data_IF_816708881775
#
_entry.id   IF_816708881775
#
_cell.length_a   1.000
_cell.length_b   1.000
_cell.length_c   1.000
_cell.angle_alpha   90.00
_cell.angle_beta   90.00
_cell.angle_gamma   90.00
#
_symmetry.space_group_name_H-M   'P 1'
#
loop_
_entity.id
_entity.type
_entity.pdbx_description
1 polymer ?
#
# COMPACT_ATOMS: atom_id res chain seq x y z
N UNK A 1 11.85 -31.04 0.99
CA UNK A 1 11.10 -29.37 0.82
C UNK A 1 12.46 -28.48 0.69
N UNK A 2 12.68 -27.95 -1.05
CA UNK A 2 14.45 -26.93 -0.88
C UNK A 2 14.37 -26.07 -0.20
N UNK A 3 15.08 -25.45 0.43
CA UNK A 3 15.38 -24.51 1.46
C UNK A 3 15.39 -23.08 0.82
N UNK A 4 14.55 -22.03 1.19
CA UNK A 4 14.53 -20.52 0.17
C UNK A 4 15.94 -20.39 0.29
N UNK A 5 16.31 -19.96 -0.99
CA UNK A 5 17.69 -19.05 -1.11
C UNK A 5 18.07 -17.97 -0.48
N UNK A 6 16.93 -17.44 0.72
CA UNK A 6 16.80 -16.34 1.06
C UNK A 6 16.62 -16.32 2.66
N UNK A 7 17.45 -16.75 3.32
CA UNK A 7 17.33 -16.73 4.62
C UNK A 7 17.74 -15.66 5.36
N UNK A 8 18.75 -14.73 4.07
CA UNK A 8 19.31 -13.57 4.19
C UNK A 8 19.42 -12.55 3.36
N UNK A 9 18.16 -11.72 3.11
CA UNK A 9 18.29 -10.89 2.15
C UNK A 9 18.62 -9.22 1.98
N UNK A 10 20.06 -9.42 1.95
CA UNK A 10 20.16 -7.77 2.29
C UNK A 10 20.62 -7.48 1.44
N UNK A 11 20.46 -6.08 1.10
CA UNK A 11 19.79 -4.85 -0.42
C UNK A 11 21.78 -5.30 -0.53
N UNK A 12 21.46 -6.08 -2.18
CA UNK A 12 22.73 -5.39 -2.80
C UNK A 12 23.21 -4.06 -2.52
N UNK A 13 24.47 -3.46 -3.03
CA UNK A 13 24.79 -1.83 -3.49
C UNK A 13 24.05 -1.43 -4.73
N UNK A 14 23.57 -2.04 -5.99
CA UNK A 14 22.91 -1.63 -6.71
C UNK A 14 21.25 -1.15 -6.59
N UNK A 15 20.90 -2.53 -5.77
CA UNK A 15 19.43 -1.96 -4.86
C UNK A 15 19.71 -0.75 -3.88
N UNK A 16 20.48 -0.44 -3.12
CA UNK A 16 20.35 0.05 -2.55
C UNK A 16 20.46 2.10 -3.19
N UNK A 17 21.22 1.68 -4.45
CA UNK A 17 21.53 2.87 -5.61
C UNK A 17 19.89 3.37 -5.83
N UNK A 18 19.44 1.98 -6.64
CA UNK A 18 17.83 2.24 -6.67
C UNK A 18 16.97 2.91 -5.66
N UNK A 19 17.09 2.55 -4.59
CA UNK A 19 16.49 2.73 -3.42
C UNK A 19 16.52 3.87 -3.23
N UNK A 20 17.86 4.99 -3.23
CA UNK A 20 18.04 6.16 -2.81
C UNK A 20 17.80 7.08 -4.28
N UNK A 21 17.62 5.98 -5.33
CA UNK A 21 17.04 7.43 -6.33
C UNK A 21 16.05 7.48 -6.46
N UNK A 22 14.93 6.43 -6.16
CA UNK A 22 13.66 6.47 -5.66
C UNK A 22 13.23 7.45 -4.63
N UNK A 23 13.92 7.79 -3.49
CA UNK A 23 14.09 8.84 -2.13
C UNK A 23 14.98 10.32 -2.81
N UNK A 24 15.03 10.29 -4.06
CA UNK A 24 15.90 11.51 -4.50
C UNK A 24 17.32 11.70 -3.04
N UNK A 25 17.64 10.42 -2.72
CA UNK A 25 18.73 10.63 -1.65
C UNK A 25 18.08 11.19 0.24
N UNK A 26 16.85 11.42 -0.14
CA UNK A 26 16.05 12.19 1.19
C UNK A 26 15.39 10.70 2.04
N UNK A 27 15.04 11.20 3.27
CA UNK A 27 14.49 10.00 4.22
C UNK A 27 12.92 10.44 3.46
N UNK A 28 12.04 9.52 3.31
CA UNK A 28 11.33 9.17 2.68
C UNK A 28 9.76 9.72 3.83
N UNK A 29 10.24 9.52 5.02
CA UNK A 29 9.36 9.82 5.94
C UNK A 29 9.69 11.87 6.28
N UNK A 30 10.68 11.91 6.97
CA UNK A 30 10.62 13.27 7.32
C UNK A 30 11.42 14.15 6.07
N UNK A 31 11.97 13.66 4.77
CA UNK A 31 12.29 14.66 4.20
C UNK A 31 13.91 15.23 4.15
N UNK A 32 14.32 14.77 4.93
CA UNK A 32 15.84 15.48 5.45
C UNK A 32 16.52 14.55 4.03
N UNK A 33 17.37 15.42 3.95
CA UNK A 33 18.96 14.88 3.27
C UNK A 33 19.67 13.91 4.29
N UNK A 34 20.19 13.27 4.65
CA UNK A 34 20.92 12.57 5.95
C UNK A 34 22.32 12.96 4.90
N UNK A 35 23.81 12.84 5.44
CA UNK A 35 24.93 13.05 4.97
C UNK A 35 25.27 11.23 4.55
N UNK A 36 25.71 11.05 3.80
CA UNK A 36 25.75 9.40 2.63
C UNK A 36 25.74 8.69 3.13
N UNK A 37 26.88 8.55 4.73
CA UNK A 37 26.91 7.42 5.62
C UNK A 37 25.63 7.18 7.14
N UNK A 38 25.06 8.38 6.69
CA UNK A 38 23.63 8.26 7.89
C UNK A 38 22.40 7.67 7.29
N UNK A 39 22.47 7.37 5.85
CA UNK A 39 21.07 7.36 4.84
C UNK A 39 21.05 5.62 5.32
N UNK A 40 19.89 5.28 5.98
CA UNK A 40 19.86 3.85 5.58
C UNK A 40 18.69 3.50 4.43
N UNK A 41 19.07 2.15 4.16
CA UNK A 41 17.88 1.83 3.06
C UNK A 41 17.39 0.57 4.42
N UNK A 42 16.52 1.12 4.29
CA UNK A 42 15.75 0.38 5.58
C UNK A 42 14.75 -0.82 5.18
N UNK A 43 15.03 -1.93 5.11
CA UNK A 43 13.88 -2.91 4.89
C UNK A 43 12.20 -2.32 5.16
N UNK A 44 11.53 -2.89 4.71
CA UNK A 44 9.88 -3.08 4.99
C UNK A 44 9.81 -4.23 5.32
N UNK A 45 9.66 -5.58 4.74
CA UNK A 45 10.38 -6.98 5.41
C UNK A 45 11.56 -6.91 5.52
N UNK A 46 11.86 -7.32 7.13
CA UNK A 46 12.89 -7.18 7.61
C UNK A 46 14.31 -8.51 6.53
N UNK A 47 15.46 -8.21 6.78
CA UNK A 47 16.60 -8.98 5.65
C UNK A 47 16.34 -10.49 6.55
N UNK A 48 16.28 -10.35 7.88
CA UNK A 48 15.98 -12.07 8.66
C UNK A 48 14.98 -12.83 8.08
N UNK A 49 14.96 -14.16 9.10
CA UNK A 49 14.30 -15.30 8.81
C UNK A 49 12.61 -14.52 9.31
N UNK A 50 12.73 -13.88 10.51
CA UNK A 50 11.24 -13.38 10.32
C UNK A 50 10.81 -12.80 9.51
N UNK A 51 11.14 -11.94 9.05
CA UNK A 51 10.56 -11.03 7.57
C UNK A 51 10.54 -12.15 5.96
N UNK A 52 11.46 -13.36 6.43
CA UNK A 52 11.04 -14.42 5.33
C UNK A 52 9.58 -14.89 5.69
N UNK A 53 9.79 -15.84 6.77
CA UNK A 53 8.34 -16.18 7.23
C UNK A 53 6.66 -14.91 7.49
N UNK A 54 7.36 -13.70 7.36
CA UNK A 54 6.18 -12.93 7.52
C UNK A 54 5.73 -12.87 5.61
N UNK A 55 6.72 -12.88 4.83
CA UNK A 55 6.67 -13.08 3.23
C UNK A 55 5.92 -13.97 3.09
N UNK A 56 5.96 -15.52 4.13
CA UNK A 56 5.46 -16.54 3.62
C UNK A 56 4.18 -16.81 3.93
N UNK A 57 3.94 -16.23 5.33
CA UNK A 57 2.32 -15.64 5.63
C UNK A 57 1.76 -14.87 4.40
N UNK A 58 2.34 -13.51 4.23
CA UNK A 58 1.17 -12.57 3.14
C UNK A 58 1.22 -13.25 1.99
N UNK A 59 2.22 -14.35 1.41
CA UNK A 59 1.98 -14.85 -0.10
C UNK A 59 1.00 -16.35 0.48
N UNK A 60 0.88 -16.76 1.24
CA UNK A 60 -0.10 -17.52 2.02
C UNK A 60 -1.49 -17.12 1.77
N UNK A 61 -1.91 -16.09 2.46
CA UNK A 61 -2.81 -15.10 2.42
C UNK A 61 -3.26 -14.32 1.16
N UNK A 62 -3.10 -14.67 0.24
CA UNK A 62 -2.69 -13.91 -1.16
C UNK A 62 -2.54 -12.05 -0.81
N UNK A 63 -2.02 -12.10 -0.22
CA UNK A 63 -1.56 -10.12 0.06
C UNK A 63 -0.67 -9.86 -0.93
N UNK A 64 0.39 -10.59 -0.71
CA UNK A 64 1.69 -10.27 -1.91
C UNK A 64 1.75 -11.65 -3.10
N UNK A 65 2.64 -10.94 -4.07
CA UNK A 65 2.70 -11.92 -4.90
C UNK A 65 3.51 -13.23 -5.00
N UNK A 66 3.29 -14.69 -5.02
CA UNK A 66 4.41 -15.30 -5.20
C UNK A 66 5.71 -15.29 -5.34
N UNK A 67 5.73 -14.46 -6.38
CA UNK A 67 7.09 -13.41 -6.97
C UNK A 67 7.44 -12.84 -6.39
N UNK A 68 7.33 -11.87 -5.20
CA UNK A 68 7.61 -10.82 -4.63
C UNK A 68 9.14 -11.35 -3.81
N UNK A 69 10.06 -10.53 -4.12
CA UNK A 69 11.78 -10.96 -3.50
C UNK A 69 11.94 -9.42 -2.82
N UNK A 70 12.31 -10.25 -1.49
CA UNK A 70 12.59 -9.25 -0.29
C UNK A 70 14.24 -8.72 -0.83
N UNK A 71 14.79 -8.57 -1.20
CA UNK A 71 15.99 -8.10 -1.49
C UNK A 71 15.83 -6.92 -3.18
N UNK A 72 14.63 -6.81 -3.03
CA UNK A 72 13.83 -5.80 -4.29
C UNK A 72 14.30 -4.67 -3.93
N UNK A 73 14.53 -3.57 -4.60
CA UNK A 73 14.10 -2.03 -4.51
C UNK A 73 12.96 -1.72 -3.67
N UNK A 74 11.72 -2.37 -4.12
CA UNK A 74 10.33 -2.42 -3.78
C UNK A 74 10.09 -2.63 -2.33
N UNK A 75 11.13 -3.20 -1.60
CA UNK A 75 10.98 -3.66 -0.36
C UNK A 75 11.80 -2.70 0.28
N UNK A 76 11.94 -1.46 -0.12
CA UNK A 76 12.90 -0.82 0.98
C UNK A 76 12.92 0.90 0.64
N UNK A 77 13.42 1.25 1.64
CA UNK A 77 13.24 3.46 1.48
C UNK A 77 14.10 3.72 2.13
N UNK A 78 14.66 4.81 1.49
CA UNK A 78 15.35 5.62 2.63
C UNK A 78 15.11 6.42 3.61
N UNK A 79 15.74 5.92 4.83
CA UNK A 79 15.44 6.52 6.25
C UNK A 79 16.69 7.50 6.59
N UNK A 80 16.09 8.24 7.55
CA UNK A 80 17.32 9.00 8.42
C UNK A 80 17.60 8.27 9.79
N UNK A 81 18.46 8.22 10.76
CA UNK A 81 18.71 7.23 11.35
C UNK A 81 17.12 7.75 12.99
N UNK A 82 17.06 8.82 12.93
CA UNK A 82 15.50 9.31 13.51
C UNK A 82 14.74 8.83 13.45
N UNK A 83 14.22 8.64 12.15
CA UNK A 83 12.61 7.85 11.64
C UNK A 83 12.99 6.54 11.70
N UNK A 84 14.18 6.29 11.28
CA UNK A 84 14.45 4.37 11.46
C UNK A 84 14.44 3.79 12.85
N UNK A 85 15.59 4.61 13.91
CA UNK A 85 16.07 3.80 14.84
C UNK A 85 14.98 3.84 15.80
N UNK A 86 14.52 5.48 16.04
CA UNK A 86 13.60 6.04 17.31
C UNK A 86 11.97 5.75 16.88
N UNK A 87 11.63 5.38 16.18
CA UNK A 87 10.23 5.19 15.59
C UNK A 87 9.42 4.30 14.69
N UNK A 88 10.91 3.72 14.01
CA UNK A 88 10.01 2.38 13.17
C UNK A 88 10.93 1.39 13.54
N UNK A 89 11.53 0.84 13.56
CA UNK A 89 12.22 0.07 14.18
C UNK A 89 11.94 -0.57 15.70
N UNK A 90 11.80 0.69 16.46
CA UNK A 90 11.52 0.61 18.15
C UNK A 90 9.43 -0.01 18.06
N UNK A 91 9.02 0.38 16.93
CA UNK A 91 7.70 0.07 16.77
C UNK A 91 6.95 0.79 17.56
N UNK A 92 7.05 2.12 17.12
CA UNK A 92 6.51 3.25 17.74
C UNK A 92 5.11 3.73 16.81
N UNK A 93 5.53 3.95 15.41
CA UNK A 93 5.13 4.39 14.52
C UNK A 93 4.99 3.02 13.42
N UNK A 94 4.00 3.34 12.40
CA UNK A 94 4.36 2.37 11.15
C UNK A 94 3.29 3.39 10.49
N UNK A 95 4.04 3.13 8.87
CA UNK A 95 3.11 3.23 7.66
C UNK A 95 1.50 2.78 7.44
N UNK A 96 0.69 3.09 7.14
CA UNK A 96 -0.57 2.33 6.38
C UNK A 96 -1.03 2.73 5.03
N UNK A 97 -2.05 1.92 4.05
CA UNK A 97 -2.29 2.59 3.36
C UNK A 97 -3.22 3.72 4.06
N UNK A 98 -4.03 4.61 2.65
CA UNK A 98 -4.92 5.59 3.89
C UNK A 98 -6.29 4.92 3.98
N UNK A 99 -7.06 5.28 5.19
CA UNK A 99 -8.32 4.81 5.76
C UNK A 99 -9.03 4.57 4.04
N UNK A 100 -9.08 5.24 3.49
CA UNK A 100 -9.93 4.97 1.99
C UNK A 100 -9.52 4.06 1.05
N UNK A 101 -8.26 3.87 1.04
CA UNK A 101 -8.01 2.55 0.77
C UNK A 101 -8.63 1.53 1.46
N UNK A 102 -8.21 1.17 2.36
CA UNK A 102 -8.33 0.48 3.31
C UNK A 102 -10.18 0.21 3.99
N UNK A 103 -10.63 1.09 3.54
CA UNK A 103 -12.16 0.48 3.79
C UNK A 103 -12.61 0.14 2.94
N UNK A 104 -12.26 0.36 1.20
CA UNK A 104 -12.44 0.21 0.09
C UNK A 104 -11.86 -1.87 -0.08
N UNK A 105 -10.80 -1.71 0.70
CA UNK A 105 -10.39 -3.26 0.50
C UNK A 105 -11.31 -3.93 1.25
N UNK A 106 -11.73 -3.76 2.65
CA UNK A 106 -13.22 -4.15 3.24
C UNK A 106 -14.08 -4.29 2.64
N UNK A 107 -14.66 -3.43 2.22
CA UNK A 107 -15.81 -3.39 1.39
C UNK A 107 -15.70 -4.20 0.06
N UNK A 108 -14.64 -4.92 -0.58
CA UNK A 108 -14.56 -5.31 -1.45
C UNK A 108 -14.25 -7.28 -0.86
N UNK A 109 -13.82 -6.99 0.28
CA UNK A 109 -13.68 -8.56 0.91
C UNK A 109 -15.50 -9.04 1.29
N UNK A 110 -15.92 -7.66 1.97
CA UNK A 110 -17.56 -8.40 1.93
C UNK A 110 -18.52 -8.39 0.78
N UNK A 111 -18.56 -7.87 0.15
CA UNK A 111 -19.04 -7.55 -1.37
C UNK A 111 -19.22 -8.28 -2.67
N UNK A 112 -17.78 -9.14 -2.60
CA UNK A 112 -17.38 -10.09 -3.59
C UNK A 112 -17.57 -11.61 -2.95
N UNK A 113 -18.00 -12.27 -3.78
CA UNK A 113 -18.12 -13.99 -3.14
C UNK A 113 -16.92 -14.66 -3.06
N UNK A 114 -16.81 -15.14 -2.01
CA UNK A 114 -15.49 -15.68 -1.67
C UNK A 114 -15.23 -16.55 -2.81
N UNK A 115 -15.63 -17.59 -3.90
CA UNK A 115 -15.18 -18.02 -5.06
C UNK A 115 -14.98 -17.67 -6.29
N UNK A 116 -15.10 -16.27 -6.57
CA UNK A 116 -14.62 -14.74 -7.55
C UNK A 116 -13.90 -13.85 -6.57
N UNK A 117 -13.84 -14.20 -5.57
CA UNK A 117 -12.52 -13.49 -5.05
C UNK A 117 -11.32 -13.58 -5.19
N UNK A 118 -10.95 -11.76 -5.80
CA UNK A 118 -9.02 -12.39 -6.18
C UNK A 118 -8.31 -12.28 -5.27
N UNK A 119 -6.68 -12.58 -5.34
CA UNK A 119 -6.01 -12.15 -3.98
C UNK A 119 -5.59 -10.91 -4.11
N UNK A 120 -5.79 -10.95 -2.42
CA UNK A 120 -5.29 -8.74 -2.55
C UNK A 120 -4.28 -8.16 -3.52
N UNK A 121 -3.17 -8.94 -3.64
CA UNK A 121 -2.15 -8.53 -4.43
C UNK A 121 -2.36 -8.20 -6.00
N UNK A 122 -3.53 -9.05 -6.81
CA UNK A 122 -4.09 -9.18 -7.58
C UNK A 122 -5.36 -7.86 -8.05
N UNK A 123 -6.05 -7.64 -6.62
CA UNK A 123 -6.89 -6.20 -6.51
C UNK A 123 -5.53 -5.25 -6.38
N UNK A 124 -4.77 -5.35 -5.91
CA UNK A 124 -3.88 -3.84 -5.98
C UNK A 124 -3.10 -4.14 -7.41
N UNK A 125 -2.75 -4.69 -8.23
CA UNK A 125 -2.53 -4.43 -9.56
C UNK A 125 -3.48 -3.99 -10.44
N UNK A 126 -4.93 -4.35 -10.26
CA UNK A 126 -6.00 -3.86 -10.68
C UNK A 126 -5.89 -2.62 -10.96
N UNK A 127 -6.12 -2.09 -9.45
CA UNK A 127 -6.07 -0.58 -9.23
C UNK A 127 -5.16 0.59 -9.62
N UNK A 128 -3.63 -0.38 -9.74
CA UNK A 128 -2.73 0.61 -10.40
C UNK A 128 -3.16 0.24 -11.74
N UNK A 129 -3.27 -0.68 -12.95
CA UNK A 129 -3.80 -0.84 -13.85
C UNK A 129 -4.94 0.92 -14.22
N UNK A 130 -5.64 0.22 -13.54
CA UNK A 130 -6.76 1.71 -13.66
C UNK A 130 -6.22 2.75 -13.40
N UNK A 131 -5.46 3.17 -12.55
CA UNK A 131 -4.58 4.17 -12.29
C UNK A 131 -3.94 4.80 -13.77
N UNK A 132 -3.43 3.94 -14.60
CA UNK A 132 -3.04 3.98 -15.61
C UNK A 132 -4.00 4.31 -16.92
N UNK A 133 -5.44 4.16 -16.54
CA UNK A 133 -6.33 4.52 -17.33
C UNK A 133 -6.95 3.28 -18.29
N UNK A 134 -5.95 1.88 -17.91
CA UNK A 134 -6.46 0.44 -18.03
C UNK A 134 -8.14 0.19 -17.27
N UNK A 135 -9.15 -0.22 -18.39
CA UNK A 135 -10.06 -0.50 -17.90
C UNK A 135 -10.16 -2.06 -17.14
N UNK A 136 -10.54 -2.19 -16.14
CA UNK A 136 -10.44 -3.70 -15.09
C UNK A 136 -12.18 -3.77 -14.27
N UNK A 137 -11.94 -4.91 -14.03
CA UNK A 137 -13.63 -5.08 -13.66
C UNK A 137 -13.20 -5.35 -11.72
N UNK A 138 -13.47 -3.90 -11.20
CA UNK A 138 -13.24 -4.29 -10.20
C UNK A 138 -14.49 -3.02 -9.38
N UNK A 139 -15.19 -2.95 -8.29
CA UNK A 139 -16.22 -1.94 -8.06
C UNK A 139 -15.82 -0.97 -8.00
N UNK A 140 -16.35 0.27 -7.82
CA UNK A 140 -16.34 1.97 -7.47
C UNK A 140 -15.09 1.78 -7.08
N UNK A 141 -14.08 2.22 -7.99
CA UNK A 141 -12.68 2.80 -8.25
C UNK A 141 -12.35 3.76 -7.85
N UNK A 142 -13.21 4.55 -8.56
CA UNK A 142 -13.10 6.11 -8.68
C UNK A 142 -13.01 6.95 -7.41
N UNK A 143 -13.35 6.72 -5.99
CA UNK A 143 -13.34 6.57 -5.41
C UNK A 143 -11.63 6.89 -4.45
N UNK A 144 -10.96 5.98 -5.15
CA UNK A 144 -9.86 5.28 -4.13
C UNK A 144 -8.99 5.32 -4.71
N UNK A 145 -8.99 5.63 -6.06
CA UNK A 145 -7.32 6.28 -7.39
C UNK A 145 -6.46 7.23 -6.79
N UNK A 146 -6.89 8.34 -6.24
CA UNK A 146 -6.71 9.27 -6.12
C UNK A 146 -5.83 9.28 -4.31
N UNK A 147 -5.79 8.28 -3.88
CA UNK A 147 -5.65 7.39 -2.43
C UNK A 147 -4.03 6.41 -2.20
N UNK A 148 -4.21 5.69 -3.91
CA UNK A 148 -3.87 4.55 -4.01
C UNK A 148 -2.34 4.03 -3.51
N UNK A 149 -1.55 5.44 -4.04
CA UNK A 149 -0.16 5.77 -3.39
C UNK A 149 0.03 6.43 -2.37
N UNK A 150 -0.87 6.71 -1.61
CA UNK A 150 -0.74 7.61 -0.45
C UNK A 150 -0.46 7.15 1.08
N UNK A 151 0.03 7.47 1.38
CA UNK A 151 0.00 6.20 3.22
C UNK A 151 -0.20 7.65 3.69
N UNK A 152 -0.73 7.01 5.08
CA UNK A 152 -0.90 7.69 6.63
C UNK A 152 0.58 7.28 7.69
N UNK A 153 1.14 8.29 8.21
CA UNK A 153 1.57 7.57 9.66
C UNK A 153 0.67 7.18 10.58
N UNK A 154 0.60 6.29 11.21
CA UNK A 154 -0.20 5.53 11.80
C UNK A 154 0.62 5.52 13.69
N UNK A 155 0.34 6.12 14.59
CA UNK A 155 1.06 5.74 16.08
C UNK A 155 0.70 4.77 16.65
N UNK A 156 1.41 3.96 16.98
CA UNK A 156 1.14 2.31 17.48
C UNK A 156 1.23 2.55 18.93
N UNK A 157 2.15 3.36 19.59
CA UNK A 157 2.34 3.36 20.97
C UNK A 157 1.83 5.45 21.37
N UNK A 158 0.57 5.52 21.25
CA UNK A 158 0.76 6.93 21.56
C UNK A 158 1.00 7.32 23.69
N UNK A 159 1.28 6.59 24.35
CA UNK A 159 1.98 7.09 25.44
C UNK A 159 2.99 7.18 25.65
N UNK A 160 3.77 6.26 24.51
CA UNK A 160 5.66 6.11 24.40
C UNK A 160 5.77 7.92 23.58
N UNK A 161 5.02 8.04 23.04
CA UNK A 161 5.53 9.67 21.82
C UNK A 161 4.88 10.39 22.51
N UNK A 162 4.41 10.67 24.05
CA UNK A 162 3.96 12.10 24.41
C UNK A 162 4.09 12.98 24.00
N UNK A 163 4.23 14.40 23.30
CA UNK A 163 4.64 15.31 22.95
C UNK A 163 6.46 15.63 21.98
N UNK A 164 5.89 14.02 21.52
CA UNK A 164 6.96 13.76 20.68
C UNK A 164 6.98 14.65 18.88
N UNK A 165 7.79 14.90 18.35
CA UNK A 165 7.53 15.42 17.31
C UNK A 165 8.92 14.43 16.50
N UNK A 166 8.66 14.90 14.54
CA UNK A 166 9.76 14.26 13.77
C UNK A 166 10.31 15.24 13.44
N UNK A 167 11.55 16.16 13.39
CA UNK A 167 12.10 17.28 12.84
C UNK A 167 11.99 17.10 11.36
N UNK A 168 11.54 17.99 10.48
CA UNK A 168 11.49 17.95 8.66
C UNK A 168 12.23 19.38 8.46
N UNK A 169 12.62 19.02 7.17
CA UNK A 169 13.31 20.33 6.74
C UNK A 169 12.68 21.10 5.61
N UNK A 170 11.30 20.26 5.14
CA UNK A 170 10.46 21.00 3.93
C UNK A 170 9.43 20.76 4.56
N UNK A 171 8.49 21.58 4.64
CA UNK A 171 6.49 21.37 4.84
C UNK A 171 6.27 21.78 3.71
N UNK A 172 5.79 20.28 2.94
CA UNK A 172 4.70 20.48 1.93
C UNK A 172 3.69 21.48 1.83
N UNK A 173 3.16 22.03 0.54
CA UNK A 173 2.11 22.99 0.15
C UNK A 173 1.02 21.86 0.83
N UNK A 174 -0.13 23.01 1.34
CA UNK A 174 -1.72 22.55 1.16
C UNK A 174 -2.41 21.80 0.11
N UNK A 175 -2.72 20.64 0.04
CA UNK A 175 -3.67 20.33 -1.54
C UNK A 175 -5.16 19.52 -1.33
N UNK A 176 -6.37 19.96 -1.51
CA UNK A 176 -7.63 19.90 -1.77
C UNK A 176 -7.73 18.70 -3.01
N UNK A 177 -8.51 17.76 -2.44
CA UNK A 177 -9.04 16.82 -3.68
C UNK A 177 -9.96 17.11 -4.72
N UNK A 178 -9.68 17.78 -6.02
CA UNK A 178 -10.51 17.95 -6.69
C UNK A 178 -10.89 16.85 -8.08
N UNK A 179 -11.87 16.62 -7.89
CA UNK A 179 -12.55 15.32 -8.59
C UNK A 179 -11.56 13.93 -8.09
N UNK A 180 -10.62 13.82 -9.46
CA UNK A 180 -9.90 12.11 -9.18
C UNK A 180 -8.28 12.46 -8.53
N UNK A 181 -8.12 13.76 -8.28
CA UNK A 181 -6.70 14.89 -8.32
C UNK A 181 -6.27 15.36 -7.42
N UNK A 182 -5.04 15.50 -6.63
CA UNK A 182 -4.89 16.15 -5.34
C UNK A 182 -4.03 17.62 -6.22
N UNK A 183 -4.56 18.56 -5.89
CA UNK A 183 -4.18 19.90 -6.61
C UNK A 183 -3.77 20.88 -5.49
N UNK A 184 -3.18 21.95 -5.58
CA UNK A 184 -2.51 23.09 -4.64
C UNK A 184 -3.73 23.20 -3.66
N UNK A 185 -4.33 23.61 -2.94
CA UNK A 185 -5.07 24.36 -2.46
C UNK A 185 -4.86 26.26 -2.33
N UNK A 186 -6.04 26.52 -2.47
CA UNK A 186 -6.21 28.08 -2.26
C UNK A 186 -4.81 28.49 -0.70
N UNK A 187 -4.53 29.56 -1.55
CA UNK A 187 -3.17 30.23 -0.71
C UNK A 187 -3.80 30.27 0.92
N UNK A 188 -5.26 31.16 1.55
CA UNK A 188 -5.97 31.37 2.67
C UNK A 188 -6.79 30.20 3.19
N UNK A 189 -6.27 29.08 2.36
CA UNK A 189 -6.60 27.53 3.03
C UNK A 189 -5.96 27.58 4.39
N UNK A 190 -6.90 26.78 5.78
CA UNK A 190 -6.40 26.33 6.49
C UNK A 190 -5.92 24.85 6.70
N UNK A 191 -4.83 24.74 7.42
CA UNK A 191 -4.61 23.31 7.38
C UNK A 191 -5.50 22.38 7.62
N UNK A 192 -6.07 22.83 8.87
CA UNK A 192 -7.07 21.81 9.76
C UNK A 192 -8.86 21.64 8.75
N UNK A 193 -8.83 22.62 8.06
CA UNK A 193 -9.89 22.48 7.12
C UNK A 193 -10.40 21.33 6.15
N UNK A 194 -11.41 20.60 6.06
CA UNK A 194 -11.92 19.29 6.12
C UNK A 194 -11.60 19.08 4.27
N UNK A 195 -11.06 17.88 4.27
CA UNK A 195 -10.89 17.84 2.68
C UNK A 195 -9.40 18.31 2.11
N UNK A 196 -8.53 19.19 3.20
CA UNK A 196 -7.45 19.43 2.92
C UNK A 196 -6.67 18.34 3.73
N UNK A 197 -5.12 18.09 3.17
CA UNK A 197 -4.12 17.21 2.98
C UNK A 197 -2.74 18.07 2.68
N UNK A 198 -1.51 17.53 3.73
CA UNK A 198 -0.27 18.17 3.43
C UNK A 198 0.00 16.50 3.05
N UNK A 199 0.68 16.74 1.83
CA UNK A 199 1.26 15.61 0.29
C UNK A 199 2.86 15.13 1.07
N UNK A 200 3.55 14.24 1.49
CA UNK A 200 5.42 14.32 2.13
C UNK A 200 5.36 13.38 1.16
N UNK A 201 5.95 14.29 -0.03
CA UNK A 201 6.36 13.62 -1.58
C UNK A 201 8.02 13.54 -1.63
N UNK A 202 8.43 12.62 -1.54
CA UNK A 202 10.27 12.68 -1.45
C UNK A 202 10.69 12.93 -2.74
N UNK A 203 9.49 12.45 -3.90
CA UNK A 203 9.94 12.31 -5.47
C UNK A 203 10.13 13.88 -5.63
N UNK A 204 9.36 14.63 -5.76
CA UNK A 204 9.22 16.21 -6.24
C UNK A 204 10.27 16.99 -5.86
N UNK A 205 11.06 16.77 -4.52
CA UNK A 205 11.82 17.65 -4.12
C UNK A 205 12.90 18.37 -4.51
N UNK A 206 13.47 19.37 -4.90
CA UNK A 206 14.13 19.95 -5.49
C UNK A 206 15.38 20.09 -4.63
N UNK A 207 16.58 19.91 -5.32
CA UNK A 207 17.67 20.34 -4.27
C UNK A 207 18.02 22.09 -3.85
N UNK A 208 17.50 22.80 -4.53
CA UNK A 208 17.60 24.33 -4.80
C UNK A 208 16.20 24.81 -3.74
N UNK A 209 15.06 23.57 -2.64
CA UNK A 209 14.02 24.02 -2.28
C UNK A 209 14.54 24.69 -0.52
N UNK A 210 14.08 26.41 -0.65
CA UNK A 210 14.72 27.02 1.13
C UNK A 210 14.49 25.73 1.87
N UNK A 211 15.40 25.58 2.74
CA UNK A 211 15.03 25.00 3.91
C UNK A 211 14.09 25.84 4.96
N UNK A 212 13.15 24.99 4.84
CA UNK A 212 12.11 25.28 6.09
C UNK A 212 11.81 24.45 7.41
N UNK A 213 12.62 24.63 8.56
CA UNK A 213 12.65 23.68 9.34
C UNK A 213 11.36 23.73 9.59
N UNK A 214 10.58 22.50 10.33
CA UNK A 214 8.98 22.01 10.89
C UNK A 214 9.43 20.41 11.64
N UNK A 215 8.03 20.74 11.90
CA UNK A 215 8.00 19.44 13.08
C UNK A 215 6.70 18.34 13.03
N UNK A 216 7.01 17.34 12.30
CA UNK A 216 5.39 16.63 12.39
C UNK A 216 5.35 15.92 13.61
N UNK A 217 3.90 16.41 14.60
CA UNK A 217 4.07 16.25 15.79
C UNK A 217 3.31 14.82 15.18
N UNK A 218 3.56 13.91 16.64
CA UNK A 218 3.01 12.25 16.88
C UNK A 218 2.58 12.33 17.85
N UNK A 219 2.09 13.08 18.51
CA UNK A 219 0.86 13.46 19.79
C UNK A 219 -0.25 14.23 19.79
N UNK A 220 -1.37 13.81 19.70
CA UNK A 220 -2.48 14.74 20.07
C UNK A 220 -2.53 16.21 20.80
N UNK A 221 -1.52 16.16 21.59
CA UNK A 221 -1.11 17.48 22.39
C UNK A 221 -1.14 18.44 21.21
N UNK A 222 -0.21 18.18 20.24
CA UNK A 222 -0.08 19.18 19.45
C UNK A 222 -1.56 19.91 18.46
N UNK A 223 -1.38 20.86 18.40
CA UNK A 223 -2.78 21.35 17.74
C UNK A 223 -2.72 21.27 16.46
N UNK A 224 -1.82 20.98 16.09
CA UNK A 224 -1.52 20.21 14.00
C UNK A 224 -1.81 19.08 14.07
N UNK A 225 -1.57 18.19 15.36
CA UNK A 225 -1.55 16.46 14.96
C UNK A 225 -3.14 16.73 14.34
N UNK A 226 -3.93 17.38 14.06
CA UNK A 226 -5.48 16.92 13.33
C UNK A 226 -5.31 17.33 11.84
N UNK A 227 -4.11 18.00 11.59
CA UNK A 227 -4.01 18.10 10.32
C UNK A 227 -3.85 16.51 9.53
N UNK A 228 -4.65 16.49 8.44
CA UNK A 228 -4.52 15.59 7.81
C UNK A 228 -3.05 15.18 6.90
N UNK A 229 -2.63 14.58 7.15
CA UNK A 229 -1.16 14.22 6.03
C UNK A 229 -0.91 13.03 5.43
N UNK A 230 -0.16 12.83 4.05
CA UNK A 230 -0.16 11.41 3.29
C UNK A 230 1.46 11.60 2.95
N UNK A 231 1.67 10.33 2.95
CA UNK A 231 3.44 10.22 2.29
C UNK A 231 3.56 9.35 1.18
N UNK A 232 3.62 9.91 0.32
CA UNK A 232 3.72 9.25 -0.99
C UNK A 232 5.56 8.57 -1.23
N UNK A 233 5.55 7.34 -0.56
CA UNK A 233 6.61 6.64 -0.38
C UNK A 233 6.66 5.43 -1.58
N UNK A 234 7.76 5.23 -2.27
CA UNK A 234 7.95 4.38 -2.68
C UNK A 234 7.90 2.62 -2.59
N UNK A 235 7.05 2.43 -1.81
CA UNK A 235 6.65 1.10 -1.55
C UNK A 235 5.32 0.57 -2.09
N UNK A 236 5.07 -0.68 -2.34
CA UNK A 236 3.57 -1.08 -2.80
C UNK A 236 2.83 -1.29 -1.91
N UNK A 237 1.15 -1.03 -1.92
CA UNK A 237 0.60 -0.49 -0.99
C UNK A 237 0.16 -2.23 -0.18
N UNK A 238 0.05 -3.59 -0.98
CA UNK A 238 0.29 -4.34 0.03
C UNK A 238 1.33 -4.77 0.95
N UNK A 239 2.58 -4.36 0.09
CA UNK A 239 3.78 -4.62 1.51
C UNK A 239 3.56 -4.10 2.60
N UNK A 240 3.04 -2.44 2.16
CA UNK A 240 2.64 -1.90 3.57
C UNK A 240 1.47 -1.64 4.60
N UNK A 241 0.69 -2.64 3.91
CA UNK A 241 -0.51 -3.60 4.73
C UNK A 241 -0.38 -4.52 5.36
N UNK A 242 0.24 -5.15 5.14
CA UNK A 242 0.99 -6.26 5.21
C UNK A 242 2.38 -6.00 6.98
N UNK A 243 2.95 -5.04 6.47
CA UNK A 243 3.80 -4.52 7.57
C UNK A 243 2.97 -3.58 8.58
N UNK A 244 2.15 -2.82 8.52
CA UNK A 244 0.83 -3.00 9.47
C UNK A 244 0.47 -3.93 10.27
N UNK A 245 -0.11 -4.87 9.28
CA UNK A 245 -1.04 -6.15 10.29
C UNK A 245 0.34 -6.90 11.12
N UNK A 246 1.30 -6.93 10.57
CA UNK A 246 2.71 -7.64 11.89
C UNK A 246 2.73 -6.36 12.76
N UNK A 247 2.95 -5.02 12.81
CA UNK A 247 3.04 -4.58 14.19
C UNK A 247 2.25 -4.29 14.66
N UNK A 248 0.94 -4.29 14.51
CA UNK A 248 -0.27 -4.20 15.30
C UNK A 248 -0.63 -5.31 15.79
N UNK A 249 -0.13 -6.29 15.86
CA UNK A 249 -0.45 -7.75 16.80
C UNK A 249 -0.28 -7.37 18.14
N UNK A 250 0.75 -6.76 18.63
CA UNK A 250 0.69 -6.59 19.80
C UNK A 250 0.19 -5.42 20.70
N UNK A 251 -0.96 -4.57 20.14
CA UNK A 251 -1.42 -3.17 20.17
C UNK A 251 -2.85 -3.93 20.65
N UNK A 252 -3.09 -3.61 22.13
CA UNK A 252 -4.31 -4.01 22.50
C UNK A 252 -5.65 -3.03 22.11
N UNK A 253 -5.35 -1.71 22.26
CA UNK A 253 -6.37 -0.80 22.68
C UNK A 253 -6.79 -0.41 21.13
N UNK A 254 -7.89 -0.11 20.95
CA UNK A 254 -8.71 0.61 19.93
C UNK A 254 -8.46 1.62 19.14
N UNK A 255 -7.45 1.16 18.02
CA UNK A 255 -6.20 2.29 18.04
C UNK A 255 -7.40 3.59 16.66
N UNK A 256 -6.46 3.98 15.89
CA UNK A 256 -7.11 4.53 14.32
C UNK A 256 -7.63 4.02 14.08
N UNK A 257 -8.52 4.53 13.03
CA UNK A 257 -9.29 3.67 11.56
C UNK A 257 -8.22 3.03 11.08
N UNK A 258 -7.24 3.06 10.77
CA UNK A 258 -6.55 1.88 10.25
C UNK A 258 -6.17 1.08 10.58
N UNK A 259 -5.81 1.09 12.12
CA UNK A 259 -5.66 -0.08 12.51
C UNK A 259 -7.55 -1.16 12.66
N UNK A 260 -8.49 -0.43 12.77
CA UNK A 260 -9.39 -1.57 12.94
C UNK A 260 -9.60 -1.88 11.22
N UNK A 261 -10.03 -1.25 10.21
CA UNK A 261 -9.31 -1.97 9.03
C UNK A 261 -8.60 -2.83 8.99
N UNK A 262 -7.18 -2.43 8.56
CA UNK A 262 -6.04 -3.72 9.06
C UNK A 262 -6.45 -4.78 9.60
N UNK A 263 -6.84 -4.75 10.83
CA UNK A 263 -7.54 -5.97 11.88
C UNK A 263 -8.57 -7.13 11.32
N UNK A 264 -9.65 -6.37 10.56
CA UNK A 264 -11.14 -6.58 9.93
C UNK A 264 -10.70 -7.46 8.60
N UNK A 265 -9.44 -6.93 8.37
CA UNK A 265 -9.06 -7.41 6.73
C UNK A 265 -8.34 -8.80 6.88
N UNK A 266 -7.26 -8.47 8.29
CA UNK A 266 -5.94 -9.72 8.43
C UNK A 266 -7.21 -11.03 9.01
N UNK A 267 -8.12 -10.63 9.41
CA UNK A 267 -9.41 -11.50 10.38
C UNK A 267 -9.97 -12.14 9.20
N UNK A 268 -10.65 -11.61 8.19
CA UNK A 268 -11.18 -11.84 7.01
C UNK A 268 -10.60 -12.91 6.00
N UNK A 269 -9.03 -12.32 5.82
CA UNK A 269 -8.13 -13.57 4.92
C UNK A 269 -7.98 -14.70 5.82
N UNK A 270 -7.49 -14.48 6.96
CA UNK A 270 -7.25 -15.85 7.67
C UNK A 270 -8.60 -16.43 8.08
N UNK A 271 -9.30 -16.01 8.55
CA UNK A 271 -10.61 -17.29 7.78
C UNK A 271 -10.86 -17.95 7.10
N UNK A 272 -10.91 -17.13 5.97
CA UNK A 272 -10.96 -17.65 4.78
C UNK A 272 -10.05 -19.30 4.30
N UNK A 273 -8.88 -18.63 4.54
CA UNK A 273 -7.87 -19.61 4.65
C UNK A 273 -7.69 -20.86 5.39
N UNK A 274 -8.97 -20.53 6.91
CA UNK A 274 -9.17 -21.55 7.62
C UNK A 274 -9.72 -22.65 6.58
N UNK A 275 -11.29 -21.80 6.51
CA UNK A 275 -12.72 -22.22 6.00
C UNK A 275 -12.25 -23.53 4.63
N UNK A 276 -11.27 -23.08 3.94
CA UNK A 276 -10.57 -23.95 2.50
C UNK A 276 -9.57 -24.85 2.89
N UNK A 277 -9.62 -24.71 4.27
CA UNK A 277 -8.46 -26.37 4.54
C UNK A 277 -9.28 -27.10 5.12
N UNK A 278 -10.95 -26.63 5.69
CA UNK A 278 -11.65 -27.57 6.06
C UNK A 278 -12.86 -28.44 4.89
N UNK A 279 -12.96 -28.03 3.93
CA UNK A 279 -13.26 -28.45 3.00
C UNK A 279 -12.91 -28.86 2.03
N UNK A 280 -11.30 -29.08 2.60
CA UNK A 280 -10.53 -30.13 1.48
C UNK A 280 -9.96 -31.04 2.43
N UNK A 281 -10.49 -31.88 3.26
CA UNK A 281 -9.85 -33.22 4.23
C UNK A 281 -8.26 -34.08 3.53
N UNK A 282 -7.53 -33.97 4.03
CA UNK A 282 -6.73 -34.39 3.82
C UNK A 282 -7.35 -36.12 2.85
N UNK A 283 -7.61 -36.32 1.59
CA UNK A 283 -8.11 -37.84 0.82
C UNK A 283 -7.86 -38.94 2.26
N UNK A 284 -8.93 -39.36 2.53
CA UNK A 284 -8.91 -40.05 3.30
C UNK A 284 -8.90 -41.74 2.51
N UNK A 285 -8.35 -41.91 1.55
CA UNK A 285 -7.54 -42.72 1.10
C UNK A 285 -6.89 -43.61 0.47
N UNK A 286 -6.52 -44.36 1.93
CA UNK A 286 -5.65 -45.21 2.36
C UNK A 286 -5.52 -45.77 3.22
N UNK A 287 -6.91 -46.76 3.25
CA UNK A 287 -6.73 -48.35 3.51
C UNK A 287 -6.93 -48.89 2.62
N UNK A 288 -5.98 -49.52 1.75
CA UNK A 288 -5.54 -51.02 1.98
C UNK A 288 -6.85 -51.60 2.60
N UNK A 289 -7.61 -52.37 1.37
CA UNK A 289 -8.10 -54.37 1.00
C UNK A 289 -8.13 -54.64 -0.40
N UNK A 290 -7.03 -54.74 -1.34
CA UNK A 290 -7.62 -56.10 -1.97
C UNK A 290 -8.61 -57.02 -1.48
N UNK A 291 -8.69 -57.69 -3.07
CA UNK A 291 -9.11 -58.50 -3.48
C UNK A 291 -10.67 -58.26 -3.30
N UNK A 292 -11.94 -57.92 -4.36
CA UNK A 292 -12.60 -59.13 -4.97
C UNK A 292 -12.94 -58.56 -6.30
N UNK A 293 -13.32 -59.54 -7.46
CA UNK A 293 -13.42 -59.61 -8.47
C UNK A 293 -15.30 -59.67 -8.49
N UNK A 294 -16.13 -58.91 -9.07
CA UNK A 294 -16.76 -59.55 -10.09
C UNK A 294 -17.05 -58.40 -11.41
N UNK A 295 -17.83 -59.13 -12.59
CA UNK A 295 -18.65 -58.63 -13.35
C UNK A 295 -19.43 -57.34 -13.80
N UNK A 296 -19.34 -56.92 -15.18
CA UNK A 296 -20.14 -56.64 -16.00
C UNK A 296 -21.76 -56.04 -15.70
N UNK A 297 -22.20 -54.93 -17.08
CA UNK A 297 -22.73 -53.76 -17.03
C UNK A 297 -24.38 -53.77 -17.16
N UNK A 298 -24.54 -52.33 -16.76
CA UNK A 298 -26.28 -52.01 -17.34
C UNK A 298 -26.30 -51.07 -17.75
N UNK A 299 -26.16 -50.47 -19.17
CA UNK A 299 -26.98 -49.38 -20.14
C UNK A 299 -28.36 -48.81 -18.97
N UNK A 300 -28.10 -47.44 -18.69
CA UNK A 300 -30.09 -46.91 -19.59
C UNK A 300 -29.17 -45.61 -19.90
N UNK A 301 -30.63 -44.70 -20.56
CA UNK A 301 -29.83 -43.87 -21.87
C UNK A 301 -30.93 -42.72 -20.99
N UNK A 302 -30.59 -41.32 -21.41
CA UNK A 302 -31.78 -40.46 -21.83
C UNK A 302 -32.23 -39.71 -20.26
N UNK A 303 -32.58 -37.95 -21.03
CA UNK A 303 -32.47 -36.78 -21.78
C UNK A 303 -33.30 -35.67 -20.92
N UNK A 304 -32.43 -34.97 -21.51
CA UNK A 304 -33.35 -33.65 -21.68
C UNK A 304 -32.78 -32.11 -20.72
N UNK A 305 -32.21 -31.07 -21.27
CA UNK A 305 -32.09 -30.83 -21.79
C UNK A 305 -33.12 -29.11 -21.39
N UNK A 306 -33.05 -28.26 -21.24
CA UNK A 306 -33.20 -26.87 -21.81
C UNK A 306 -32.34 -25.75 -20.78
N UNK A 307 -31.77 -24.50 -21.74
CA UNK A 307 -31.26 -23.35 -21.27
C UNK A 307 -32.29 -22.25 -20.53
N UNK A 308 -31.38 -21.51 -19.73
CA UNK A 308 -32.07 -20.08 -18.97
C UNK A 308 -31.00 -19.11 -19.80
N UNK A 309 -31.59 -18.17 -20.41
CA UNK A 309 -31.45 -17.31 -20.82
C UNK A 309 -30.82 -16.06 -19.96
N UNK A 310 -29.84 -15.58 -20.91
CA UNK A 310 -28.59 -14.34 -20.91
C UNK A 310 -29.40 -13.08 -20.31
N UNK A 311 -29.32 -12.47 -19.37
CA UNK A 311 -29.82 -10.88 -19.55
C UNK A 311 -29.18 -9.89 -18.69
N UNK A 312 -27.76 -9.58 -18.91
CA UNK A 312 -27.42 -8.59 -18.12
C UNK A 312 -26.63 -7.30 -18.99
N UNK A 313 -27.57 -6.10 -19.51
CA UNK A 313 -27.23 -5.01 -20.43
C UNK A 313 -26.16 -4.23 -19.16
N UNK A 314 -24.63 -4.45 -19.24
CA UNK A 314 -23.70 -3.78 -19.32
C UNK A 314 -24.21 -1.79 -19.42
N UNK A 315 -24.17 -1.39 -18.89
CA UNK A 315 -24.22 0.23 -19.19
C UNK A 315 -22.58 0.62 -19.12
N UNK A 316 -22.04 1.07 -20.30
CA UNK A 316 -20.48 1.83 -20.87
C UNK A 316 -20.65 3.04 -20.76
N UNK A 317 -20.04 3.44 -19.23
CA UNK A 317 -19.76 4.70 -19.28
C UNK A 317 -18.51 5.23 -19.62
N UNK A 318 -18.71 5.94 -20.74
CA UNK A 318 -17.12 6.22 -21.86
C UNK A 318 -16.73 7.42 -20.77
N UNK A 319 -15.63 7.52 -20.26
CA UNK A 319 -14.79 8.84 -19.52
C UNK A 319 -14.49 9.09 -20.58
N UNK A 320 -14.57 10.31 -20.96
CA UNK A 320 -13.20 10.80 -22.17
C UNK A 320 -12.15 11.01 -22.08
N UNK A 321 -10.99 10.11 -22.56
CA UNK A 321 -9.70 10.16 -22.70
C UNK A 321 -8.81 11.95 -22.71
N UNK A 322 -8.19 12.15 -21.90
CA UNK A 322 -7.78 13.42 -21.84
C UNK A 322 -7.33 13.71 -23.21
N UNK A 323 -7.68 15.12 -23.38
CA UNK A 323 -7.10 15.99 -24.80
C UNK A 323 -5.69 16.12 -24.58
N UNK A 324 -4.50 15.38 -25.57
CA UNK A 324 -2.89 15.84 -25.71
C UNK A 324 -3.19 17.46 -25.94
N UNK A 325 -2.47 17.99 -25.11
CA UNK A 325 -2.04 18.77 -25.11
C UNK A 325 -0.65 18.74 -25.97
N UNK A 326 -0.73 19.60 -27.36
CA UNK A 326 0.25 19.92 -28.06
C UNK A 326 1.39 20.68 -27.63
N UNK A 327 2.21 20.26 -26.72
CA UNK A 327 3.66 21.25 -26.50
C UNK A 327 3.79 22.30 -27.74
N UNK A 328 4.04 23.46 -27.61
CA UNK A 328 4.39 24.69 -28.17
C UNK A 328 6.10 24.52 -27.71
N UNK A 329 6.60 24.71 -28.28
CA UNK A 329 7.90 24.44 -28.30
C UNK A 329 8.65 25.87 -27.97
N UNK A 330 9.90 25.94 -27.58
CA UNK A 330 10.73 26.71 -26.49
C UNK A 330 10.50 28.37 -27.17
N UNK A 331 10.24 29.37 -27.15
CA UNK A 331 10.57 30.66 -27.93
C UNK A 331 11.30 31.02 -27.37
N UNK A 332 12.71 32.27 -28.23
CA UNK A 332 13.71 32.53 -27.47
C UNK A 332 13.59 34.15 -26.53
N UNK A 333 14.45 33.92 -25.63
CA UNK A 333 14.36 34.78 -24.51
C UNK A 333 14.49 36.48 -24.97
N UNK A 334 13.22 36.67 -24.28
CA UNK A 334 13.08 38.42 -24.66
C UNK A 334 13.48 39.01 -23.63
N UNK A 335 14.86 40.00 -23.45
CA UNK A 335 15.36 40.33 -22.83
C UNK A 335 14.35 41.75 -22.37
N UNK A 336 14.00 41.76 -20.91
CA UNK A 336 13.49 42.94 -20.11
C UNK A 336 15.03 43.83 -20.01
N UNK A 337 14.49 45.46 -20.78
CA UNK A 337 14.73 46.37 -20.58
C UNK A 337 13.86 46.91 -19.21
N UNK A 338 15.00 47.20 -17.78
CA UNK A 338 14.83 47.72 -17.17
C UNK A 338 14.43 49.19 -17.70
N UNK A 339 13.45 50.06 -17.39
CA UNK A 339 13.15 51.75 -17.56
C UNK A 339 13.99 52.27 -15.67
N UNK A 340 14.31 53.28 -15.00
CA UNK A 340 14.88 53.72 -14.38
C UNK A 340 13.93 55.11 -14.47
#
# INVERSE_FOLDING_TARGET
MPRPKDARADFSKTTKDKIRAKCNDRCAICLQKPPNQGRQCAHLFDASRTGAKQVEVAIYMGMISPGYQRSSPENGMVQCPTCHLAFFDSEHIALSPTPQVLKYIVEYLRATDAAERKPLYEVFRLLNDALEGIDVDLPDMASILPFLDLYTLVVLLPDKLNGSEIPAHHLPDLFILDGSQFVPAPADTLPNARGVARIFDVSVISDELPKAYYTIPLSPKHAEFTQQRYWRVPAKPEVILMMLMERIRGVTEPGCEEIKFARVIYCTLHLQKIGEYEVNPPNSKKRMSEDDNNERPHKVSRSGGLPLTKGRSGLRIRIPAPKTVTSCGPGPPKALRLKI
#
